data_IF_338360248172
#
_entry.id   IF_338360248172
#
_cell.length_a   1.000
_cell.length_b   1.000
_cell.length_c   1.000
_cell.angle_alpha   90.00
_cell.angle_beta   90.00
_cell.angle_gamma   90.00
#
_symmetry.space_group_name_H-M   'P 1'
#
loop_
_entity.id
_entity.type
_entity.pdbx_description
1 polymer ?
#
# COMPACT_ATOMS: atom_id res chain seq x y z
N UNK A 1 47.86 69.00 13.04
CA UNK A 1 46.61 69.83 12.02
C UNK A 1 45.73 68.99 11.71
N UNK A 2 44.63 69.47 12.67
CA UNK A 2 43.65 69.44 12.42
C UNK A 2 42.10 69.00 12.14
N UNK A 3 41.73 68.27 11.14
CA UNK A 3 40.93 68.34 10.05
C UNK A 3 39.34 68.14 11.10
N UNK A 4 38.81 69.31 10.82
CA UNK A 4 37.56 69.69 11.37
C UNK A 4 36.29 69.54 10.15
N UNK A 5 35.90 67.60 10.35
CA UNK A 5 34.87 67.04 9.86
C UNK A 5 33.67 68.18 10.32
N UNK A 6 33.08 68.64 8.63
CA UNK A 6 31.85 68.94 8.78
C UNK A 6 30.80 67.94 8.73
N UNK A 7 29.54 68.61 9.80
CA UNK A 7 28.44 67.87 10.08
C UNK A 7 27.75 67.39 9.16
N UNK A 8 28.17 67.83 8.34
CA UNK A 8 27.54 67.51 6.74
C UNK A 8 28.05 65.68 5.92
N UNK A 9 29.33 65.86 6.38
CA UNK A 9 30.24 64.84 6.11
C UNK A 9 29.83 63.29 6.63
N UNK A 10 29.64 63.65 8.09
CA UNK A 10 29.83 63.01 8.73
C UNK A 10 28.33 62.08 8.77
N UNK A 11 27.31 63.05 8.36
CA UNK A 11 25.87 62.32 7.91
C UNK A 11 26.01 61.76 6.92
N UNK A 12 27.13 61.96 5.68
CA UNK A 12 26.85 61.31 4.22
C UNK A 12 27.29 59.79 4.55
N UNK A 13 28.54 59.75 5.77
CA UNK A 13 29.29 59.00 6.06
C UNK A 13 28.15 57.50 6.61
N UNK A 14 27.49 58.25 7.44
CA UNK A 14 26.16 57.32 8.46
C UNK A 14 25.46 56.93 7.48
N UNK A 15 24.67 57.95 6.58
CA UNK A 15 24.21 57.33 5.78
C UNK A 15 24.57 55.79 4.61
N UNK A 16 25.77 55.96 4.30
CA UNK A 16 26.72 55.01 3.56
C UNK A 16 26.82 53.51 4.12
N UNK A 17 26.83 53.71 5.62
CA UNK A 17 27.08 52.43 6.42
C UNK A 17 25.72 52.26 6.65
N UNK A 18 24.90 52.91 6.78
CA UNK A 18 23.18 52.40 6.43
C UNK A 18 22.72 51.74 5.70
N UNK A 19 23.35 52.38 4.37
CA UNK A 19 22.28 51.69 2.97
C UNK A 19 23.68 50.44 2.99
N UNK A 20 24.78 50.52 3.49
CA UNK A 20 25.84 48.88 3.31
C UNK A 20 25.13 48.15 4.14
N UNK A 21 25.12 48.32 5.42
CA UNK A 21 24.02 47.31 6.34
C UNK A 21 23.22 46.63 5.62
N UNK A 22 22.37 47.28 5.35
CA UNK A 22 20.89 47.26 4.76
C UNK A 22 21.34 46.03 3.48
N UNK A 23 21.92 46.30 2.57
CA UNK A 23 22.32 45.91 1.14
C UNK A 23 22.66 44.05 1.92
N UNK A 24 23.67 44.36 2.74
CA UNK A 24 24.24 42.77 3.63
C UNK A 24 23.07 41.90 4.41
N UNK A 25 21.74 42.42 4.83
CA UNK A 25 20.78 42.04 5.54
C UNK A 25 20.30 41.73 4.35
N UNK A 26 19.79 42.10 2.71
CA UNK A 26 19.10 41.64 1.82
C UNK A 26 19.40 40.61 1.47
N UNK A 27 21.20 40.12 1.50
CA UNK A 27 21.63 38.86 1.15
C UNK A 27 21.53 37.76 1.86
N UNK A 28 20.88 37.66 3.40
CA UNK A 28 21.12 37.04 4.39
C UNK A 28 19.53 36.48 4.42
N UNK A 29 19.03 36.79 3.75
CA UNK A 29 17.34 36.36 4.11
C UNK A 29 17.38 35.40 3.31
N UNK A 30 17.80 34.68 2.41
CA UNK A 30 17.54 33.73 0.98
C UNK A 30 18.43 32.24 1.82
N UNK A 31 18.41 31.67 3.25
CA UNK A 31 18.61 30.39 3.58
C UNK A 31 17.13 30.04 3.38
N UNK A 32 16.51 29.55 2.34
CA UNK A 32 15.73 28.19 2.57
C UNK A 32 15.76 27.03 3.15
N UNK A 33 14.96 26.88 3.81
CA UNK A 33 15.59 25.67 4.85
C UNK A 33 14.43 24.77 3.81
N UNK A 34 15.05 23.80 3.26
CA UNK A 34 14.17 22.95 1.96
C UNK A 34 13.28 21.68 2.70
N UNK A 35 12.22 22.19 3.06
CA UNK A 35 11.21 21.18 3.64
C UNK A 35 10.96 20.14 2.79
N UNK A 36 11.83 19.13 3.03
CA UNK A 36 12.01 17.61 2.32
C UNK A 36 10.49 17.11 2.24
N UNK A 37 9.39 17.92 1.16
CA UNK A 37 8.21 17.66 1.06
C UNK A 37 7.79 15.93 0.94
N UNK A 38 7.90 15.12 1.68
CA UNK A 38 7.44 13.73 1.41
C UNK A 38 6.24 13.70 0.23
N UNK A 39 6.26 13.47 -1.12
CA UNK A 39 4.94 13.16 -2.18
C UNK A 39 4.52 11.70 -1.65
N UNK A 40 3.37 12.08 -0.96
CA UNK A 40 2.89 10.88 -1.33
C UNK A 40 1.67 10.47 -2.62
N UNK A 41 2.63 10.26 -3.61
CA UNK A 41 1.92 9.12 -4.34
C UNK A 41 0.94 8.11 -4.45
N UNK A 42 -0.33 8.99 -4.72
CA UNK A 42 -1.47 8.12 -4.11
C UNK A 42 -1.80 6.69 -5.37
N UNK A 43 -0.74 5.91 -5.18
CA UNK A 43 -1.84 4.80 -6.75
C UNK A 43 -2.82 4.19 -5.82
N UNK A 44 -3.37 4.08 -6.54
CA UNK A 44 -4.62 3.11 -6.02
C UNK A 44 -4.53 1.94 -6.18
N UNK A 45 -4.66 1.14 -5.32
CA UNK A 45 -4.49 -0.08 -5.63
C UNK A 45 -5.48 -1.16 -6.27
N UNK A 46 -5.18 -2.00 -6.75
CA UNK A 46 -6.14 -2.90 -7.95
C UNK A 46 -6.38 -4.09 -6.98
N UNK A 47 -7.68 -4.33 -6.72
CA UNK A 47 -8.23 -5.76 -6.07
C UNK A 47 -7.87 -6.70 -6.82
N UNK A 48 -7.65 -7.93 -6.16
CA UNK A 48 -7.00 -9.07 -6.99
C UNK A 48 -7.69 -10.10 -6.13
N UNK A 49 -8.81 -10.49 -6.20
CA UNK A 49 -9.30 -11.59 -6.02
C UNK A 49 -8.51 -13.28 -5.65
N UNK A 50 -8.09 -13.79 -5.09
CA UNK A 50 -7.90 -15.25 -5.31
C UNK A 50 -8.33 -16.24 -4.06
N UNK A 51 -7.98 -17.57 -4.42
CA UNK A 51 -8.48 -18.90 -3.79
C UNK A 51 -7.05 -19.64 -3.10
N UNK A 52 -7.26 -19.95 -1.83
CA UNK A 52 -6.58 -20.65 -1.21
C UNK A 52 -5.83 -22.24 -2.37
N UNK A 53 -4.29 -22.20 -1.90
CA UNK A 53 -3.74 -23.25 -3.00
C UNK A 53 -4.10 -22.83 -4.38
N UNK A 54 -4.28 -22.00 -5.01
CA UNK A 54 -4.37 -21.52 -6.00
C UNK A 54 -3.85 -20.64 -7.21
N UNK A 55 -3.16 -20.63 -7.93
CA UNK A 55 -2.69 -19.50 -8.55
C UNK A 55 -3.05 -19.15 -9.80
N UNK A 56 -2.59 -17.48 -9.89
CA UNK A 56 -2.62 -17.29 -11.40
C UNK A 56 -1.58 -16.26 -12.07
N UNK A 57 -1.80 -16.18 -13.46
CA UNK A 57 -0.71 -15.71 -13.99
C UNK A 57 -0.74 -14.03 -14.85
N UNK A 58 -0.22 -13.09 -13.62
CA UNK A 58 -0.13 -11.95 -14.10
C UNK A 58 1.05 -11.36 -14.82
N UNK A 59 -0.15 -10.80 -16.09
CA UNK A 59 0.73 -10.29 -17.41
C UNK A 59 1.09 -8.66 -17.07
N UNK A 60 2.25 -8.43 -17.69
CA UNK A 60 2.74 -7.06 -17.72
C UNK A 60 2.93 -6.26 -19.36
N UNK A 61 2.66 -5.27 -19.38
CA UNK A 61 3.07 -4.78 -20.93
C UNK A 61 4.66 -4.61 -20.70
N UNK A 62 5.03 -4.01 -19.56
CA UNK A 62 6.00 -3.32 -19.52
C UNK A 62 6.63 -4.40 -18.52
N UNK A 63 8.46 -4.79 -19.16
CA UNK A 63 8.91 -5.79 -18.31
C UNK A 63 9.15 -4.90 -16.31
N UNK A 64 8.77 -5.85 -15.76
CA UNK A 64 8.80 -6.16 -14.42
C UNK A 64 10.26 -5.94 -13.84
N UNK A 65 11.36 -5.29 -12.85
CA UNK A 65 12.58 -5.50 -12.40
C UNK A 65 12.18 -5.99 -11.13
N UNK A 66 11.47 -5.53 -10.28
CA UNK A 66 11.11 -6.16 -8.70
C UNK A 66 9.46 -6.25 -8.85
N UNK A 67 9.25 -7.50 -7.87
CA UNK A 67 8.07 -7.44 -7.45
C UNK A 67 8.67 -7.83 -5.89
N UNK A 68 7.25 -7.50 -4.77
CA UNK A 68 7.72 -7.77 -3.63
C UNK A 68 6.05 -7.90 -3.01
N UNK A 69 5.73 -8.91 -2.24
CA UNK A 69 4.58 -9.35 -0.97
C UNK A 69 5.03 -8.68 0.07
N UNK A 70 3.44 -7.52 0.64
CA UNK A 70 3.76 -7.74 1.78
C UNK A 70 3.67 -8.56 2.70
N UNK A 71 2.85 -9.76 2.62
CA UNK A 71 3.23 -11.05 3.75
C UNK A 71 3.30 -11.91 2.91
N UNK A 72 4.37 -12.47 2.70
CA UNK A 72 4.66 -14.30 2.46
C UNK A 72 4.30 -15.04 2.64
N UNK A 73 3.59 -15.35 4.00
CA UNK A 73 2.96 -16.16 4.79
C UNK A 73 1.41 -16.46 3.71
N UNK A 74 1.09 -15.33 3.38
CA UNK A 74 -0.18 -15.01 2.97
C UNK A 74 -0.32 -15.48 1.62
N UNK A 75 0.69 -14.73 0.72
CA UNK A 75 0.79 -14.85 -0.89
C UNK A 75 2.14 -15.29 -0.78
N UNK A 76 2.46 -16.02 -2.55
CA UNK A 76 3.73 -15.86 -2.72
C UNK A 76 3.81 -15.64 -4.50
N UNK A 77 4.97 -15.31 -4.86
CA UNK A 77 5.40 -14.96 -5.98
C UNK A 77 6.64 -15.74 -6.81
N UNK A 78 6.35 -16.16 -7.89
CA UNK A 78 7.37 -16.54 -8.71
C UNK A 78 7.33 -15.50 -10.38
N UNK A 79 8.71 -14.87 -10.44
CA UNK A 79 8.94 -14.37 -11.77
C UNK A 79 8.63 -15.55 -12.64
N UNK A 80 7.85 -15.71 -13.57
CA UNK A 80 8.82 -17.01 -14.74
C UNK A 80 8.98 -16.03 -16.10
N UNK A 81 8.81 -14.85 -16.01
CA UNK A 81 9.77 -13.96 -17.20
C UNK A 81 9.60 -12.53 -16.72
N UNK A 82 9.87 -11.46 -17.40
CA UNK A 82 9.60 -10.23 -17.06
C UNK A 82 8.88 -9.32 -17.32
N UNK A 83 7.65 -10.22 -18.02
CA UNK A 83 6.74 -10.12 -18.38
C UNK A 83 5.27 -10.83 -17.87
N UNK A 84 5.83 -11.95 -17.00
CA UNK A 84 4.42 -13.01 -16.46
C UNK A 84 5.30 -13.37 -14.57
N UNK A 85 4.24 -13.00 -14.45
CA UNK A 85 4.74 -13.24 -12.82
C UNK A 85 3.70 -14.10 -12.13
N UNK A 86 3.86 -15.34 -11.76
CA UNK A 86 3.08 -16.68 -11.39
C UNK A 86 2.85 -16.40 -9.97
N UNK A 87 2.04 -15.83 -9.61
CA UNK A 87 1.12 -15.42 -7.90
C UNK A 87 0.27 -16.59 -7.19
N UNK A 88 0.82 -17.06 -5.84
CA UNK A 88 -0.25 -17.96 -5.60
C UNK A 88 -0.60 -17.72 -3.94
N UNK A 89 -1.84 -17.82 -3.76
CA UNK A 89 -2.56 -17.98 -2.73
C UNK A 89 -2.15 -19.09 -1.49
N UNK A 90 -1.48 -18.45 -0.46
CA UNK A 90 -1.11 -19.37 0.50
C UNK A 90 -2.16 -19.53 1.69
N UNK A 91 -2.40 -18.93 1.82
CA UNK A 91 -3.56 -18.40 3.14
C UNK A 91 -4.52 -17.85 2.92
N UNK A 92 -5.46 -17.84 3.52
CA UNK A 92 -6.86 -17.02 3.74
C UNK A 92 -5.93 -15.52 3.90
N UNK A 93 -6.22 -14.19 3.14
CA UNK A 93 -5.30 -13.64 3.78
C UNK A 93 -6.24 -11.79 2.77
N UNK A 94 -5.55 -10.80 3.52
CA UNK A 94 -5.10 -9.88 2.99
C UNK A 94 -3.86 -9.40 2.81
N UNK A 95 -3.56 -9.20 1.69
CA UNK A 95 -1.86 -8.65 1.45
C UNK A 95 -1.97 -7.82 0.31
N UNK A 96 -0.68 -6.96 0.00
CA UNK A 96 -0.20 -6.64 -1.52
C UNK A 96 1.03 -7.19 -1.73
N UNK A 97 1.01 -6.78 -3.57
CA UNK A 97 1.88 -7.07 -4.30
C UNK A 97 2.33 -5.27 -5.02
N UNK A 98 3.43 -5.42 -4.74
CA UNK A 98 3.84 -4.23 -5.56
C UNK A 98 4.73 -4.45 -6.29
N UNK A 99 4.48 -3.99 -7.92
CA UNK A 99 5.14 -4.22 -8.71
C UNK A 99 6.21 -3.15 -9.20
N UNK A 100 7.38 -3.14 -9.42
CA UNK A 100 8.21 -1.93 -10.21
C UNK A 100 8.69 -1.92 -11.40
N UNK A 101 9.08 -1.36 -11.95
CA UNK A 101 9.54 -0.92 -13.90
C UNK A 101 10.22 0.32 -13.63
N UNK A 102 11.54 0.06 -14.27
CA UNK A 102 12.97 1.34 -14.48
C UNK A 102 12.44 2.33 -13.12
N UNK A 103 12.68 1.72 -11.80
CA UNK A 103 12.97 2.21 -10.57
C UNK A 103 11.86 3.06 -9.90
N UNK A 104 10.27 3.13 -10.56
CA UNK A 104 9.24 3.82 -10.28
C UNK A 104 8.38 2.11 -9.87
N UNK A 105 7.58 2.45 -9.09
CA UNK A 105 6.11 1.72 -8.55
C UNK A 105 5.70 1.53 -9.71
N UNK A 106 4.80 0.46 -10.59
CA UNK A 106 3.94 0.56 -11.77
C UNK A 106 2.85 0.36 -11.47
N UNK A 107 2.38 -0.95 -10.20
CA UNK A 107 1.27 -1.17 -9.72
C UNK A 107 1.31 -1.72 -8.41
N UNK A 108 0.27 -1.13 -7.80
CA UNK A 108 0.20 -1.71 -6.27
C UNK A 108 -1.31 -2.93 -6.40
N UNK A 109 -1.07 -4.07 -5.94
CA UNK A 109 -2.35 -4.90 -5.93
C UNK A 109 -2.95 -5.49 -4.65
N UNK A 110 -3.85 -5.11 -4.46
CA UNK A 110 -4.47 -5.55 -2.81
C UNK A 110 -5.14 -6.58 -3.08
N UNK A 111 -4.53 -7.97 -2.78
CA UNK A 111 -4.63 -9.55 -2.76
C UNK A 111 -5.59 -9.95 -1.88
N UNK A 112 -6.69 -10.53 -1.99
CA UNK A 112 -7.70 -10.76 -1.21
C UNK A 112 -7.79 -12.53 -1.27
N UNK A 113 -7.32 -13.14 -0.45
CA UNK A 113 -7.13 -14.76 -0.51
C UNK A 113 -8.39 -15.03 0.38
N UNK A 114 -9.22 -16.58 -0.16
CA UNK A 114 -10.16 -16.84 0.40
C UNK A 114 -10.75 -17.95 0.55
N UNK A 115 -11.12 -18.79 1.13
CA UNK A 115 -10.97 -20.15 0.94
C UNK A 115 -12.28 -20.39 0.01
N UNK A 116 -12.22 -21.22 -0.72
CA UNK A 116 -13.22 -21.99 -1.67
C UNK A 116 -14.32 -22.82 -0.56
N UNK A 117 -15.12 -22.42 -0.24
CA UNK A 117 -16.23 -22.78 0.73
C UNK A 117 -17.54 -23.45 -0.34
N UNK A 118 -17.33 -23.32 -1.76
CA UNK A 118 -18.09 -23.46 -2.45
C UNK A 118 -18.89 -24.95 -2.30
N UNK A 119 -17.97 -26.02 -2.51
CA UNK A 119 -18.14 -27.54 -2.31
C UNK A 119 -19.13 -27.53 -0.99
N UNK A 120 -18.19 -26.94 0.25
CA UNK A 120 -19.00 -26.80 1.30
C UNK A 120 -20.31 -26.87 1.79
N UNK A 121 -20.80 -25.63 0.93
CA UNK A 121 -22.42 -25.04 0.90
C UNK A 121 -22.97 -25.98 0.38
N UNK A 122 -22.00 -26.74 -1.29
CA UNK A 122 -23.18 -27.77 -1.88
C UNK A 122 -23.51 -28.90 -0.55
N UNK A 123 -22.47 -29.32 -0.54
CA UNK A 123 -22.69 -30.72 0.36
C UNK A 123 -23.15 -30.25 1.55
N UNK A 124 -23.32 -29.37 2.41
CA UNK A 124 -24.49 -28.91 3.41
C UNK A 124 -25.83 -28.46 2.60
N UNK A 125 -25.53 -28.15 1.76
CA UNK A 125 -27.27 -28.49 1.05
C UNK A 125 -28.04 -29.49 0.75
N UNK A 126 -26.96 -30.49 0.17
CA UNK A 126 -27.40 -32.06 -0.31
C UNK A 126 -28.17 -32.48 1.25
N UNK A 127 -27.12 -32.04 2.14
CA UNK A 127 -27.38 -33.39 3.33
C UNK A 127 -28.49 -32.68 4.54
N UNK A 128 -28.55 -31.55 4.30
CA UNK A 128 -29.73 -30.56 4.61
C UNK A 128 -30.53 -29.49 4.31
N UNK A 129 -31.27 -30.16 3.05
CA UNK A 129 -32.17 -29.30 2.15
C UNK A 129 -33.58 -28.85 2.77
N UNK A 130 -33.72 -29.30 4.19
CA UNK A 130 -34.66 -28.48 4.48
C UNK A 130 -34.72 -27.45 5.10
N UNK A 131 -32.98 -27.16 5.61
CA UNK A 131 -32.61 -26.22 6.37
C UNK A 131 -32.26 -24.92 5.92
N UNK A 132 -33.70 -24.00 5.27
CA UNK A 132 -33.17 -22.67 4.74
C UNK A 132 -32.85 -21.83 5.73
N UNK A 133 -32.03 -21.41 7.20
CA UNK A 133 -32.20 -20.22 7.87
C UNK A 133 -30.11 -20.95 8.12
N UNK A 134 -29.17 -21.31 6.90
CA UNK A 134 -28.18 -22.38 6.86
C UNK A 134 -27.26 -20.95 6.67
N UNK A 135 -26.40 -20.18 7.30
CA UNK A 135 -25.69 -19.48 6.57
C UNK A 135 -24.21 -20.02 6.66
N UNK A 136 -23.46 -19.89 5.85
CA UNK A 136 -21.89 -20.49 6.04
C UNK A 136 -21.20 -19.77 5.78
N UNK A 137 -20.02 -18.83 6.48
CA UNK A 137 -19.32 -17.58 6.27
C UNK A 137 -17.45 -18.55 6.67
N UNK A 138 -16.98 -18.05 5.31
CA UNK A 138 -15.49 -18.42 5.68
C UNK A 138 -14.55 -17.28 5.99
N UNK A 139 -13.92 -17.40 6.95
CA UNK A 139 -12.74 -15.77 7.35
C UNK A 139 -11.95 -16.51 7.60
N UNK A 140 -10.32 -16.09 7.55
CA UNK A 140 -9.24 -16.07 7.76
C UNK A 140 -8.62 -17.51 8.57
N UNK A 141 -9.57 -17.66 9.61
CA UNK A 141 -9.17 -18.98 10.42
C UNK A 141 -9.96 -19.99 10.68
N UNK A 142 -11.15 -19.62 10.26
CA UNK A 142 -12.37 -20.53 10.50
C UNK A 142 -13.64 -20.55 9.41
N UNK A 143 -13.90 -21.23 10.05
CA UNK A 143 -15.32 -21.37 9.07
C UNK A 143 -16.36 -21.20 9.98
N UNK A 144 -17.28 -20.59 9.69
CA UNK A 144 -18.96 -20.08 10.48
C UNK A 144 -20.12 -20.57 9.90
N UNK A 145 -20.76 -21.44 11.01
CA UNK A 145 -21.76 -21.67 10.42
C UNK A 145 -23.13 -20.98 11.24
N UNK A 146 -23.85 -20.59 10.71
CA UNK A 146 -25.53 -19.82 11.39
C UNK A 146 -26.54 -19.97 11.44
N UNK A 147 -27.45 -20.55 11.87
CA UNK A 147 -28.77 -21.03 11.72
C UNK A 147 -29.42 -21.83 12.65
N UNK A 148 -30.72 -21.91 12.31
CA UNK A 148 -31.46 -23.26 12.75
C UNK A 148 -30.91 -23.79 12.50
N UNK A 149 -31.00 -25.19 13.08
CA UNK A 149 -30.70 -26.66 12.15
C UNK A 149 -31.71 -27.20 13.08
N UNK A 150 -33.09 -27.55 12.74
CA UNK A 150 -33.90 -28.56 12.47
C UNK A 150 -34.76 -29.85 13.22
N UNK A 151 -33.21 -30.75 12.17
CA UNK A 151 -33.29 -32.03 11.84
C UNK A 151 -32.35 -32.19 12.74
N UNK A 152 -32.43 -33.49 13.65
CA UNK A 152 -31.18 -34.14 14.65
C UNK A 152 -30.78 -34.91 13.76
N UNK A 153 -29.76 -34.16 13.03
CA UNK A 153 -28.63 -35.05 12.38
C UNK A 153 -27.61 -35.94 13.31
N UNK A 154 -27.61 -36.87 13.81
CA UNK A 154 -26.52 -37.59 14.10
C UNK A 154 -25.11 -37.47 14.35
N UNK A 155 -24.89 -36.31 14.55
CA UNK A 155 -23.34 -36.32 15.05
C UNK A 155 -22.51 -37.16 15.92
N UNK A 156 -22.86 -38.54 15.64
CA UNK A 156 -21.92 -39.08 16.10
C UNK A 156 -20.56 -39.42 15.52
N UNK A 157 -19.66 -38.74 16.06
CA UNK A 157 -18.27 -38.88 16.30
C UNK A 157 -17.70 -40.61 15.97
N UNK A 158 -16.85 -40.96 15.46
CA UNK A 158 -16.52 -42.49 15.63
C UNK A 158 -15.20 -42.29 14.67
#
# INVERSE_FOLDING_TARGET
MSTKFGKSEIASIILMLMLLFMMIMLIFSSKSLAATSFLLETQNPKKLGLVVGKSVILKTFEPVKRVSVGAPDIADFILLSPHEIYLTGKAAGVTNLTLWQNKKIAAIYDLEIAYDISRLKQKLHDLLPDERDLRVIATHDSITLSGVISSTVNLSQT
#
